data_IF_868786611387
#
_entry.id   IF_868786611387
#
_cell.length_a   1.000
_cell.length_b   1.000
_cell.length_c   1.000
_cell.angle_alpha   90.00
_cell.angle_beta   90.00
_cell.angle_gamma   90.00
#
_symmetry.space_group_name_H-M   'P 1'
#
loop_
_entity.id
_entity.type
_entity.pdbx_description
1 polymer ?
#
# COMPACT_ATOMS: atom_id res chain seq x y z
N UNK A 1 11.52 -15.00 -15.66
CA UNK A 1 12.09 -14.06 -16.32
C UNK A 1 10.75 -13.08 -16.74
N UNK A 2 10.95 -11.81 -16.65
CA UNK A 2 9.78 -11.33 -17.96
C UNK A 2 10.51 -10.93 -19.39
N UNK A 3 9.58 -11.39 -19.80
CA UNK A 3 9.98 -11.24 -21.55
C UNK A 3 9.29 -10.26 -22.22
N UNK A 4 9.98 -9.02 -22.63
CA UNK A 4 9.93 -7.93 -23.62
C UNK A 4 9.33 -8.28 -24.98
N UNK A 5 7.54 -8.39 -24.86
CA UNK A 5 6.77 -8.66 -26.11
C UNK A 5 6.11 -7.59 -27.41
N UNK A 6 6.36 -6.58 -26.43
CA UNK A 6 6.03 -5.18 -27.44
C UNK A 6 5.93 -3.84 -26.65
N UNK A 7 6.28 -2.66 -27.55
CA UNK A 7 6.20 -1.36 -26.80
C UNK A 7 5.72 -0.53 -28.22
N UNK A 8 5.36 0.95 -27.65
CA UNK A 8 4.82 1.92 -28.63
C UNK A 8 6.36 2.68 -28.73
N UNK A 9 7.22 2.43 -28.17
CA UNK A 9 8.27 3.54 -28.08
C UNK A 9 7.62 5.00 -27.56
N UNK A 10 8.45 5.94 -27.24
CA UNK A 10 7.74 6.84 -27.20
C UNK A 10 6.65 7.69 -28.59
N UNK A 11 5.59 8.09 -28.11
CA UNK A 11 4.63 9.05 -28.30
C UNK A 11 4.32 10.23 -28.45
N UNK A 12 5.53 10.99 -27.67
CA UNK A 12 5.09 12.25 -27.14
C UNK A 12 3.92 13.20 -26.88
N UNK A 13 3.51 12.12 -26.00
CA UNK A 13 2.55 12.61 -24.87
C UNK A 13 1.12 12.36 -25.99
N UNK A 14 0.40 11.24 -26.10
CA UNK A 14 -1.09 10.89 -27.22
C UNK A 14 -1.85 11.35 -25.97
N UNK A 15 -2.70 12.15 -26.67
CA UNK A 15 -3.84 12.90 -25.66
C UNK A 15 -4.86 11.65 -26.05
N UNK A 16 -5.17 11.05 -25.11
CA UNK A 16 -6.93 10.09 -24.90
C UNK A 16 -7.99 11.27 -23.97
N UNK A 17 -9.11 11.18 -24.84
CA UNK A 17 -10.31 11.24 -24.69
C UNK A 17 -11.96 11.01 -24.62
N UNK A 18 -12.50 11.37 -24.30
CA UNK A 18 -13.60 10.91 -24.77
C UNK A 18 -14.32 10.37 -26.06
N UNK A 19 -13.14 10.74 -27.00
CA UNK A 19 -13.95 10.94 -28.60
C UNK A 19 -12.52 10.32 -29.59
N UNK A 20 -11.67 10.22 -28.47
CA UNK A 20 -9.86 9.50 -29.17
C UNK A 20 -9.44 8.54 -27.94
N UNK A 21 -9.86 7.51 -28.80
CA UNK A 21 -8.62 6.17 -27.59
C UNK A 21 -7.46 6.13 -28.13
N UNK A 22 -6.91 5.23 -27.29
CA UNK A 22 -5.51 5.03 -27.61
C UNK A 22 -5.89 2.91 -28.59
N UNK A 23 -4.87 2.99 -29.26
CA UNK A 23 -4.84 1.51 -29.63
C UNK A 23 -3.85 1.14 -30.05
N UNK A 24 -2.95 -0.13 -29.87
CA UNK A 24 -1.99 -0.88 -30.13
C UNK A 24 -1.93 -2.31 -30.53
N UNK A 25 -1.41 -3.27 -31.51
CA UNK A 25 -1.55 -4.17 -31.78
C UNK A 25 0.26 -5.06 -30.78
N UNK A 26 -0.88 -6.12 -30.04
CA UNK A 26 0.22 -7.09 -29.37
C UNK A 26 0.25 -8.46 -30.02
N UNK A 27 1.87 -9.12 -29.95
CA UNK A 27 1.54 -10.08 -30.69
C UNK A 27 2.41 -10.89 -29.49
N UNK A 28 1.66 -12.23 -29.30
CA UNK A 28 2.16 -13.55 -28.14
C UNK A 28 2.63 -14.68 -28.94
N UNK A 29 3.78 -14.85 -28.94
CA UNK A 29 4.47 -15.91 -29.36
C UNK A 29 4.24 -17.40 -28.69
N UNK A 30 4.16 -17.03 -27.33
CA UNK A 30 3.79 -18.66 -26.72
C UNK A 30 2.84 -18.26 -25.39
N UNK A 31 1.97 -18.78 -24.69
CA UNK A 31 1.23 -18.32 -24.08
C UNK A 31 1.72 -17.90 -22.64
N UNK A 32 1.28 -17.60 -21.58
CA UNK A 32 1.48 -16.66 -20.41
C UNK A 32 0.96 -15.48 -19.90
N UNK A 33 1.06 -14.74 -18.66
CA UNK A 33 0.56 -13.77 -18.16
C UNK A 33 1.08 -12.63 -18.81
N UNK A 34 0.25 -11.81 -19.17
CA UNK A 34 1.10 -10.65 -19.71
C UNK A 34 0.74 -9.29 -18.73
N UNK A 35 2.02 -8.30 -18.60
CA UNK A 35 1.80 -7.42 -18.11
C UNK A 35 1.93 -6.45 -19.03
N UNK A 36 1.08 -5.17 -18.34
CA UNK A 36 0.80 -4.17 -19.06
C UNK A 36 2.12 -3.01 -18.55
N UNK A 37 3.16 -2.40 -18.88
CA UNK A 37 3.27 -0.78 -18.55
C UNK A 37 2.84 0.38 -19.18
N UNK A 38 1.99 1.40 -18.27
CA UNK A 38 1.31 2.13 -19.14
C UNK A 38 1.99 3.64 -18.56
N UNK A 39 3.21 3.79 -18.89
CA UNK A 39 3.92 5.61 -18.66
C UNK A 39 2.57 6.48 -19.43
N UNK A 40 2.18 7.13 -18.37
CA UNK A 40 0.75 8.12 -18.54
C UNK A 40 0.52 9.05 -17.44
N UNK A 41 0.18 10.09 -17.96
CA UNK A 41 0.09 11.09 -16.63
C UNK A 41 -1.67 12.07 -17.18
N UNK A 42 -2.17 12.76 -16.74
CA UNK A 42 -3.58 12.95 -16.71
C UNK A 42 -3.66 14.60 -16.23
N UNK A 43 -4.68 15.48 -16.21
CA UNK A 43 -5.36 16.32 -15.95
C UNK A 43 -5.76 17.07 -15.02
N UNK A 44 -5.56 15.72 -14.20
CA UNK A 44 -6.21 15.97 -12.70
C UNK A 44 -4.96 16.16 -11.67
N UNK A 45 -5.60 16.29 -10.34
CA UNK A 45 -4.87 16.52 -9.52
C UNK A 45 -5.30 15.66 -8.13
N UNK A 46 -4.60 15.06 -7.58
CA UNK A 46 -5.31 14.10 -6.28
C UNK A 46 -5.86 14.72 -5.21
N UNK A 47 -5.21 15.95 -5.34
CA UNK A 47 -5.44 17.15 -4.08
C UNK A 47 -6.93 17.91 -4.00
N UNK A 48 -7.12 18.34 -5.01
CA UNK A 48 -8.00 19.04 -5.26
C UNK A 48 -9.60 18.11 -6.05
N UNK A 49 -10.86 18.48 -5.10
CA UNK A 49 -12.27 17.76 -5.00
C UNK A 49 -12.51 17.75 -6.45
N UNK A 50 -13.08 16.83 -7.00
CA UNK A 50 -13.94 17.04 -8.69
C UNK A 50 -12.58 16.69 -9.69
N UNK A 51 -11.56 16.64 -9.11
CA UNK A 51 -10.18 16.69 -10.06
C UNK A 51 -8.93 15.44 -9.90
N UNK A 52 -9.84 14.24 -9.45
CA UNK A 52 -8.53 13.41 -8.53
C UNK A 52 -7.92 12.62 -9.55
N UNK A 53 -8.38 12.12 -10.63
CA UNK A 53 -8.51 11.23 -11.12
C UNK A 53 -8.76 11.17 -13.14
N UNK A 54 -8.31 10.88 -13.80
CA UNK A 54 -8.45 10.42 -15.14
C UNK A 54 -8.84 8.86 -14.84
N UNK A 55 -9.65 7.79 -15.41
CA UNK A 55 -9.75 6.39 -15.50
C UNK A 55 -9.83 6.10 -17.18
N UNK A 56 -9.08 5.55 -17.64
CA UNK A 56 -8.49 4.52 -18.81
C UNK A 56 -9.32 3.26 -18.68
N UNK A 57 -9.57 2.97 -19.20
CA UNK A 57 -10.58 1.66 -19.28
C UNK A 57 -9.70 0.78 -20.53
N UNK A 58 -9.76 -0.49 -19.59
CA UNK A 58 -8.72 -1.40 -20.76
C UNK A 58 -9.08 -2.32 -21.43
N UNK A 59 -9.35 -2.28 -22.81
CA UNK A 59 -9.63 -3.47 -23.99
C UNK A 59 -8.77 -4.38 -24.44
N UNK A 60 -9.18 -5.51 -24.29
CA UNK A 60 -7.81 -6.01 -24.98
C UNK A 60 -9.44 -7.08 -25.92
N UNK A 61 -9.27 -6.87 -27.16
CA UNK A 61 -9.91 -7.35 -28.39
C UNK A 61 -11.08 -6.01 -27.66
N UNK A 62 -12.82 -6.88 -27.86
CA UNK A 62 -13.77 -6.01 -27.62
C UNK A 62 -14.18 -6.33 -26.44
N UNK A 63 -13.78 -6.89 -25.35
CA UNK A 63 -13.78 -7.07 -24.06
C UNK A 63 -13.06 -6.94 -23.10
N UNK A 64 -14.08 -5.63 -22.46
CA UNK A 64 -13.56 -4.98 -20.99
C UNK A 64 -12.50 -6.34 -20.19
N UNK A 65 -11.35 -5.67 -19.81
CA UNK A 65 -10.11 -6.13 -19.33
C UNK A 65 -10.63 -5.39 -18.22
N UNK A 66 -10.27 -4.18 -17.64
CA UNK A 66 -9.92 -3.51 -16.19
C UNK A 66 -9.93 -2.17 -16.29
N UNK A 67 -9.81 -1.60 -15.55
CA UNK A 67 -10.19 0.41 -15.77
C UNK A 67 -8.88 0.41 -14.52
N UNK A 68 -8.13 1.63 -15.52
CA UNK A 68 -6.70 2.10 -14.69
C UNK A 68 -7.04 3.44 -14.40
N UNK A 69 -7.01 4.00 -13.05
CA UNK A 69 -7.30 5.17 -12.24
C UNK A 69 -5.77 5.83 -12.06
N UNK A 70 -5.79 7.10 -13.15
CA UNK A 70 -4.55 7.73 -13.10
C UNK A 70 -4.14 8.71 -11.84
N UNK A 71 -4.20 8.62 -10.88
CA UNK A 71 -3.78 9.19 -9.36
C UNK A 71 -2.73 9.90 -9.41
N UNK A 72 -2.02 9.72 -10.11
CA UNK A 72 -0.75 10.71 -10.25
C UNK A 72 -1.09 11.90 -10.90
N UNK A 73 -2.02 12.69 -11.28
CA UNK A 73 -2.21 13.85 -12.11
C UNK A 73 -1.30 14.00 -12.79
N UNK A 74 -1.50 15.05 -13.29
CA UNK A 74 -0.45 15.84 -14.07
C UNK A 74 1.07 15.28 -14.06
N UNK A 75 1.83 14.70 -13.16
CA UNK A 75 3.16 14.15 -13.05
C UNK A 75 3.14 12.56 -13.84
N UNK A 76 4.54 12.53 -14.95
CA UNK A 76 4.35 11.30 -15.59
C UNK A 76 4.44 10.17 -14.32
N UNK A 77 3.85 8.99 -14.61
CA UNK A 77 3.81 8.09 -13.76
C UNK A 77 3.57 6.47 -14.99
N UNK A 78 4.55 5.28 -13.91
CA UNK A 78 4.40 3.90 -14.59
C UNK A 78 3.34 3.54 -14.18
N UNK A 79 1.52 3.38 -14.38
CA UNK A 79 0.79 1.87 -13.90
C UNK A 79 0.99 1.22 -14.87
N UNK A 80 0.90 0.01 -13.71
CA UNK A 80 1.57 -1.42 -13.80
C UNK A 80 0.01 -2.19 -14.12
N UNK A 81 -0.09 -2.85 -14.64
CA UNK A 81 -1.36 -3.73 -14.47
C UNK A 81 -0.85 -4.84 -15.47
N UNK A 82 -1.84 -5.47 -14.92
CA UNK A 82 -2.07 -7.39 -15.00
C UNK A 82 -2.76 -7.95 -16.05
N UNK A 83 -2.95 -7.89 -17.76
CA UNK A 83 -3.79 -8.21 -18.40
C UNK A 83 -4.42 -9.35 -18.23
N UNK A 84 -4.02 -10.72 -17.65
CA UNK A 84 -4.24 -11.76 -17.43
C UNK A 84 -3.64 -13.05 -18.44
N UNK A 85 -4.19 -13.99 -17.98
CA UNK A 85 -3.56 -15.21 -18.86
C UNK A 85 -4.11 -15.17 -20.04
N UNK A 86 -2.81 -15.53 -20.99
CA UNK A 86 -2.67 -15.22 -22.33
C UNK A 86 -2.64 -15.97 -23.79
N UNK A 87 -3.51 -16.33 -24.01
CA UNK A 87 -2.49 -17.76 -25.83
C UNK A 87 -1.78 -17.07 -26.60
N UNK A 88 -1.01 -18.04 -26.92
CA UNK A 88 -0.49 -17.52 -28.05
C UNK A 88 -0.88 -16.85 -29.20
N UNK A 89 -1.02 -16.01 -29.42
CA UNK A 89 -1.62 -14.87 -30.85
C UNK A 89 -1.37 -13.48 -31.06
N UNK A 90 -2.15 -12.42 -32.08
CA UNK A 90 -2.42 -11.59 -32.22
C UNK A 90 -3.81 -11.14 -31.55
N UNK A 91 -3.18 -9.50 -30.75
CA UNK A 91 -4.27 -9.15 -29.87
C UNK A 91 -4.23 -7.60 -30.22
N UNK A 92 -5.39 -6.53 -29.94
CA UNK A 92 -5.62 -5.60 -29.90
C UNK A 92 -5.91 -4.87 -28.55
N UNK A 93 -4.76 -4.16 -28.15
CA UNK A 93 -5.14 -3.06 -26.84
C UNK A 93 -5.60 -2.07 -27.24
N UNK A 94 -6.39 -1.66 -26.50
CA UNK A 94 -6.99 -0.31 -26.70
C UNK A 94 -7.35 0.05 -24.90
N UNK A 95 -7.21 1.82 -25.18
CA UNK A 95 -6.95 2.55 -23.47
C UNK A 95 -7.85 3.16 -23.93
N UNK A 96 -9.36 3.53 -23.63
CA UNK A 96 -9.77 4.27 -23.79
C UNK A 96 -10.31 5.34 -22.07
N UNK A 97 -10.77 6.59 -22.33
CA UNK A 97 -11.05 7.50 -21.56
C UNK A 97 -12.30 7.16 -21.12
N UNK A 98 -12.55 6.64 -19.93
CA UNK A 98 -14.22 6.51 -19.63
C UNK A 98 -14.44 8.01 -18.62
N UNK A 99 -15.53 8.75 -19.16
CA UNK A 99 -15.83 10.16 -18.79
C UNK A 99 -16.24 9.97 -17.10
N UNK A 100 -17.64 8.84 -17.34
CA UNK A 100 -18.49 8.78 -16.45
C UNK A 100 -17.49 8.09 -15.20
N UNK A 101 -16.68 7.14 -14.99
CA UNK A 101 -15.90 6.83 -13.84
C UNK A 101 -15.04 8.24 -13.83
N UNK A 102 -13.83 9.22 -14.48
CA UNK A 102 -13.29 9.68 -14.16
C UNK A 102 -13.78 11.13 -13.22
N UNK A 103 -12.69 11.79 -12.47
CA UNK A 103 -13.34 12.87 -11.56
C UNK A 103 -14.21 13.79 -12.59
N UNK A 104 -15.27 14.46 -12.20
CA UNK A 104 -16.09 14.92 -12.90
C UNK A 104 -15.91 16.64 -13.92
N UNK A 105 -14.27 17.02 -13.47
CA UNK A 105 -13.77 18.32 -14.00
C UNK A 105 -12.10 17.68 -14.58
N UNK A 106 -12.41 16.38 -15.13
CA UNK A 106 -11.03 16.16 -16.14
C UNK A 106 -11.75 15.75 -17.26
N UNK A 107 -11.08 15.63 -18.40
CA UNK A 107 -11.60 15.44 -19.20
C UNK A 107 -10.73 14.73 -20.79
N UNK A 108 -9.18 14.56 -20.19
CA UNK A 108 -8.04 14.44 -20.78
C UNK A 108 -6.92 13.62 -20.09
N UNK A 109 -6.70 12.39 -20.66
CA UNK A 109 -5.57 11.86 -20.27
C UNK A 109 -3.98 11.61 -21.23
N UNK A 110 -2.87 11.27 -20.81
CA UNK A 110 -1.70 11.52 -22.21
C UNK A 110 -0.67 10.34 -21.83
N UNK A 111 -1.00 10.03 -22.62
CA UNK A 111 0.01 8.61 -23.16
C UNK A 111 1.44 8.98 -23.45
N UNK A 112 2.32 8.43 -22.59
CA UNK A 112 3.56 8.62 -23.71
C UNK A 112 4.14 7.45 -24.32
N UNK A 113 4.20 6.36 -23.16
CA UNK A 113 4.42 5.00 -23.77
C UNK A 113 3.67 3.79 -23.03
N UNK A 114 4.04 3.10 -23.99
CA UNK A 114 3.26 1.65 -23.43
C UNK A 114 4.34 0.38 -23.58
N UNK A 115 4.33 -0.28 -22.55
CA UNK A 115 5.17 -1.47 -22.79
C UNK A 115 4.62 -2.98 -22.06
N UNK A 116 4.80 -4.00 -23.20
CA UNK A 116 4.17 -5.47 -22.71
C UNK A 116 5.14 -6.07 -22.68
N UNK A 117 4.93 -7.11 -21.33
CA UNK A 117 5.97 -8.37 -21.14
C UNK A 117 5.32 -9.53 -20.50
N UNK A 118 6.14 -10.42 -21.07
CA UNK A 118 5.22 -11.49 -20.83
C UNK A 118 5.99 -12.60 -19.94
N UNK A 119 5.45 -13.05 -18.80
CA UNK A 119 5.57 -14.40 -17.72
C UNK A 119 5.08 -15.47 -18.63
N UNK A 120 6.01 -16.26 -18.61
CA UNK A 120 6.02 -17.90 -19.26
C UNK A 120 5.94 -18.85 -17.87
N UNK A 121 5.55 -20.02 -18.12
CA UNK A 121 6.00 -21.13 -17.64
C UNK A 121 7.62 -21.28 -16.88
N UNK A 122 8.26 -21.50 -18.10
CA UNK A 122 9.93 -21.33 -17.58
C UNK A 122 10.17 -20.40 -16.25
N UNK A 123 9.35 -19.61 -15.81
CA UNK A 123 9.42 -19.01 -14.51
C UNK A 123 8.48 -19.28 -13.15
N UNK A 124 8.83 -20.67 -13.58
CA UNK A 124 7.51 -21.80 -12.36
C UNK A 124 6.71 -21.35 -10.86
N UNK A 125 7.84 -20.35 -10.39
CA UNK A 125 7.84 -19.54 -9.23
C UNK A 125 6.96 -18.46 -9.72
N UNK A 126 7.43 -17.69 -10.11
CA UNK A 126 6.70 -16.37 -10.43
C UNK A 126 5.31 -16.46 -11.47
N UNK A 127 5.51 -17.91 -11.98
CA UNK A 127 4.09 -18.05 -12.81
C UNK A 127 2.99 -18.44 -12.02
N UNK A 128 3.22 -19.51 -11.09
CA UNK A 128 2.50 -19.53 -9.62
C UNK A 128 1.56 -18.70 -8.94
N UNK A 129 2.72 -17.64 -8.95
CA UNK A 129 2.51 -16.84 -7.80
C UNK A 129 1.52 -15.39 -8.92
N UNK A 130 1.23 -14.88 -10.04
CA UNK A 130 0.81 -14.67 -11.11
C UNK A 130 -0.78 -15.17 -11.22
N UNK A 131 -0.44 -16.79 -11.66
CA UNK A 131 -1.92 -17.54 -11.23
C UNK A 131 -2.23 -16.99 -10.70
N UNK A 132 -2.30 -16.83 -9.34
CA UNK A 132 -3.19 -16.75 -7.82
C UNK A 132 -3.38 -16.03 -7.40
N UNK A 133 -2.98 -14.06 -8.04
CA UNK A 133 -3.48 -12.71 -8.35
C UNK A 133 -5.14 -12.29 -8.13
N UNK A 134 -5.49 -11.69 -7.22
CA UNK A 134 -7.00 -11.13 -7.32
C UNK A 134 -6.96 -10.71 -8.36
N UNK A 135 -8.13 -10.65 -8.95
CA UNK A 135 -9.33 -9.34 -9.60
C UNK A 135 -9.75 -8.85 -8.59
N UNK A 136 -10.06 -7.11 -8.06
CA UNK A 136 -10.47 -6.77 -7.39
C UNK A 136 -11.31 -5.44 -7.81
N UNK A 137 -12.87 -6.03 -7.67
CA UNK A 137 -13.64 -4.98 -8.58
C UNK A 137 -13.59 -4.09 -6.69
N UNK A 138 -14.05 -2.66 -7.81
CA UNK A 138 -13.45 -1.95 -6.74
C UNK A 138 -14.46 -1.02 -6.38
N UNK A 139 -14.54 -0.70 -4.80
CA UNK A 139 -15.46 -0.47 -3.77
C UNK A 139 -16.76 0.60 -4.37
N UNK A 140 -18.22 -0.08 -3.88
CA UNK A 140 -19.20 0.57 -4.03
C UNK A 140 -20.33 0.63 -3.28
N UNK A 141 -19.61 1.41 -2.14
CA UNK A 141 -20.86 1.43 -0.69
C UNK A 141 -20.81 3.06 -0.91
N UNK A 142 -20.53 3.82 -0.91
CA UNK A 142 -21.54 5.51 -0.88
C UNK A 142 -21.41 6.32 -1.93
N UNK A 143 -20.47 5.71 -3.06
CA UNK A 143 -20.43 5.85 -4.59
C UNK A 143 -20.15 4.60 -5.64
N UNK A 144 -20.79 4.84 -6.59
CA UNK A 144 -20.68 3.57 -7.57
C UNK A 144 -19.00 3.23 -8.17
N UNK A 145 -18.41 4.22 -7.53
CA UNK A 145 -16.70 4.45 -8.30
C UNK A 145 -16.11 5.24 -7.53
N UNK A 146 -16.06 4.84 -6.28
CA UNK A 146 -15.40 5.06 -4.52
C UNK A 146 -13.79 5.25 -4.99
N UNK A 147 -13.34 4.39 -5.76
CA UNK A 147 -12.04 3.97 -6.28
C UNK A 147 -11.49 4.83 -7.28
N UNK A 148 -12.02 6.08 -7.58
CA UNK A 148 -11.21 7.23 -8.58
C UNK A 148 -11.03 8.05 -7.72
N UNK A 149 -11.36 8.30 -6.18
CA UNK A 149 -11.15 9.32 -5.43
C UNK A 149 -10.40 9.08 -4.03
N UNK A 150 -10.77 8.39 -3.36
CA UNK A 150 -10.71 7.38 -2.08
C UNK A 150 -10.24 6.17 -2.10
N UNK A 151 -9.41 5.48 -1.75
CA UNK A 151 -9.04 3.87 -1.51
C UNK A 151 -9.19 3.55 -2.49
N UNK A 152 -7.77 3.57 -3.49
CA UNK A 152 -7.82 3.66 -4.76
C UNK A 152 -6.20 2.01 -4.49
N UNK A 153 -6.83 1.10 -5.45
CA UNK A 153 -5.96 -0.27 -4.93
C UNK A 153 -4.51 0.52 -5.92
N UNK A 154 -3.42 0.75 -5.13
CA UNK A 154 -2.05 1.40 -5.51
C UNK A 154 -0.67 0.21 -5.73
N UNK A 155 -0.88 -1.13 -5.02
CA UNK A 155 -0.46 -1.99 -5.28
C UNK A 155 -0.82 -3.25 -4.69
N UNK A 156 -0.35 -4.10 -5.19
CA UNK A 156 -0.32 -5.49 -4.74
C UNK A 156 0.98 -5.94 -4.90
N UNK A 157 1.30 -6.32 -3.35
CA UNK A 157 2.20 -7.44 -2.79
C UNK A 157 1.92 -8.75 -1.85
N UNK A 158 2.47 -9.82 -1.40
CA UNK A 158 2.63 -10.93 -1.25
C UNK A 158 3.36 -11.41 -0.27
N UNK A 159 3.08 -12.92 -0.01
CA UNK A 159 4.35 -13.28 0.78
C UNK A 159 4.05 -15.16 0.48
N UNK A 160 5.00 -15.74 0.62
CA UNK A 160 4.96 -17.61 0.82
C UNK A 160 4.90 -17.73 2.30
N UNK A 161 4.59 -18.90 2.44
CA UNK A 161 4.44 -19.76 3.47
C UNK A 161 4.70 -21.19 3.43
N UNK A 162 6.24 -22.21 3.26
CA UNK A 162 6.04 -23.50 3.17
C UNK A 162 4.74 -23.92 4.40
N UNK A 163 3.97 -25.21 3.70
CA UNK A 163 3.11 -25.76 4.70
C UNK A 163 4.11 -27.31 4.37
N UNK A 164 3.33 -28.11 5.44
CA UNK A 164 3.86 -29.60 5.65
C UNK A 164 2.88 -30.70 3.94
N UNK A 165 2.57 -29.86 3.44
CA UNK A 165 3.14 -30.42 1.95
C UNK A 165 2.12 -29.55 0.86
N UNK A 166 2.94 -28.57 0.27
CA UNK A 166 2.89 -27.53 -0.95
C UNK A 166 3.35 -26.49 -0.12
N UNK A 167 2.61 -25.04 -0.36
CA UNK A 167 2.93 -23.81 0.13
C UNK A 167 1.57 -23.00 -0.18
N UNK A 168 1.59 -21.95 1.23
CA UNK A 168 0.75 -20.97 0.85
C UNK A 168 1.34 -19.67 0.47
N UNK A 169 0.32 -18.99 -0.42
CA UNK A 169 0.60 -17.87 -0.90
C UNK A 169 -0.50 -16.69 -0.64
N UNK A 170 0.33 -15.33 -0.14
CA UNK A 170 -1.37 -14.36 0.61
C UNK A 170 -0.78 -13.36 -0.09
N UNK A 171 -2.12 -13.00 -0.21
CA UNK A 171 -1.71 -11.49 -1.36
C UNK A 171 -2.12 -10.77 -0.48
N UNK A 172 -1.88 -8.99 -0.31
CA UNK A 172 -2.20 -7.77 0.72
C UNK A 172 -2.33 -7.03 -0.89
N UNK A 173 -2.89 -6.16 -0.18
CA UNK A 173 -2.98 -4.27 -0.91
C UNK A 173 -3.09 -3.46 -0.26
N UNK A 174 -2.31 -2.25 -1.17
CA UNK A 174 -2.11 -1.44 -0.36
C UNK A 174 -3.19 -0.20 -1.38
N UNK A 175 -4.04 0.41 -0.27
CA UNK A 175 -5.17 1.13 -1.15
C UNK A 175 -4.45 2.65 -0.51
N UNK A 176 -4.91 4.08 -1.05
CA UNK A 176 -4.58 5.36 -0.94
C UNK A 176 -4.92 5.86 0.44
N UNK A 177 -5.98 5.47 1.15
CA UNK A 177 -6.52 5.62 2.63
C UNK A 177 -7.18 4.56 2.84
N UNK A 178 -7.16 4.36 4.70
CA UNK A 178 -8.48 3.71 5.44
C UNK A 178 -9.31 5.02 5.83
N UNK A 179 -10.39 5.12 5.26
CA UNK A 179 -11.41 5.79 4.79
C UNK A 179 -12.17 5.91 6.42
N UNK A 180 -12.19 4.24 6.86
CA UNK A 180 -13.69 4.66 8.62
C UNK A 180 -12.76 3.54 9.22
N UNK A 181 -13.29 2.88 10.71
CA UNK A 181 -13.10 2.12 11.38
C UNK A 181 -11.69 2.91 12.45
N UNK A 182 -10.70 2.80 12.09
CA UNK A 182 -9.44 3.79 13.17
C UNK A 182 -9.25 5.03 12.84
N UNK A 183 -9.65 5.75 13.96
CA UNK A 183 -9.50 7.41 13.35
C UNK A 183 -8.10 7.78 12.85
N UNK A 184 -8.26 8.46 11.77
CA UNK A 184 -6.95 9.04 11.17
C UNK A 184 -5.64 8.98 12.04
N UNK A 185 -6.08 9.99 12.83
CA UNK A 185 -4.97 10.28 13.31
C UNK A 185 -3.79 9.29 14.63
N UNK A 186 -4.82 8.35 14.52
CA UNK A 186 -4.52 6.81 15.57
C UNK A 186 -3.51 5.53 14.30
N UNK A 187 -3.96 5.92 12.81
CA UNK A 187 -3.19 5.29 11.95
C UNK A 187 -1.53 5.66 11.69
N UNK A 188 -1.60 7.26 11.84
CA UNK A 188 -0.44 7.75 11.99
C UNK A 188 0.75 6.98 13.63
N UNK A 189 0.24 7.10 14.58
CA UNK A 189 0.38 6.84 15.47
C UNK A 189 1.01 5.32 16.03
N UNK A 190 -0.40 4.69 15.35
CA UNK A 190 -0.46 2.53 15.55
C UNK A 190 0.58 2.24 14.01
N UNK A 191 0.26 2.95 13.36
CA UNK A 191 0.97 2.19 11.96
C UNK A 191 1.77 2.83 11.27
N UNK A 192 2.13 4.04 11.31
CA UNK A 192 2.72 4.92 10.66
C UNK A 192 2.49 4.98 9.81
N UNK A 193 1.06 5.25 8.94
CA UNK A 193 0.68 5.54 7.62
C UNK A 193 -0.63 6.18 7.74
N UNK A 194 -1.73 6.26 7.18
CA UNK A 194 -2.63 6.76 6.28
C UNK A 194 -3.25 5.78 5.31
N UNK A 195 -2.44 5.35 4.62
CA UNK A 195 -3.06 4.51 3.74
C UNK A 195 -3.67 3.45 4.13
N UNK A 196 -4.66 1.88 3.49
CA UNK A 196 -4.84 1.02 4.37
C UNK A 196 -3.81 -0.14 3.25
N UNK A 197 -3.64 -1.51 4.56
CA UNK A 197 -2.96 -2.14 3.89
C UNK A 197 -3.69 -3.73 4.26
N UNK A 198 -4.28 -4.56 3.58
CA UNK A 198 -4.97 -5.31 3.98
C UNK A 198 -4.80 -6.76 3.65
N UNK A 199 -5.12 -7.88 3.91
CA UNK A 199 -4.84 -8.82 3.33
C UNK A 199 -5.81 -9.44 2.05
N UNK A 200 -6.21 -9.85 0.94
CA UNK A 200 -7.06 -9.84 0.36
C UNK A 200 -7.52 -11.36 -0.15
N UNK A 201 -6.62 -12.26 -0.39
CA UNK A 201 -6.70 -13.57 -0.41
C UNK A 201 -5.37 -14.45 -0.77
N UNK A 202 -5.60 -15.78 0.53
CA UNK A 202 -4.68 -16.37 0.68
C UNK A 202 -5.29 -18.09 -0.21
N UNK A 203 -4.34 -18.64 -0.87
CA UNK A 203 -4.60 -19.46 -1.34
C UNK A 203 -3.62 -20.94 -1.05
N UNK A 204 -3.92 -22.01 -0.16
CA UNK A 204 -3.07 -23.02 -0.09
C UNK A 204 -3.10 -23.94 -1.50
N UNK A 205 -1.73 -24.36 -1.71
CA UNK A 205 -1.43 -25.10 -2.86
C UNK A 205 -0.68 -26.50 -2.34
N UNK A 206 -1.16 -27.32 -2.77
CA UNK A 206 -0.36 -28.87 -2.51
C UNK A 206 1.23 -28.89 -3.12
N UNK A 207 1.98 -30.05 -3.10
CA UNK A 207 2.79 -30.54 -3.68
C UNK A 207 2.85 -30.86 -5.53
N UNK A 208 1.60 -30.53 -5.59
CA UNK A 208 1.11 -30.60 -7.35
C UNK A 208 0.95 -29.37 -7.63
N UNK A 209 1.15 -28.32 -7.02
CA UNK A 209 0.49 -26.84 -7.43
C UNK A 209 -0.97 -26.78 -7.63
N UNK A 210 -1.97 -27.69 -6.88
CA UNK A 210 -3.03 -27.49 -7.15
C UNK A 210 -4.07 -27.13 -5.80
N UNK A 211 -4.91 -26.07 -5.89
CA UNK A 211 -6.13 -25.41 -4.92
C UNK A 211 -6.11 -26.43 -3.79
N UNK A 212 -5.64 -26.42 -2.27
CA UNK A 212 -6.85 -27.32 -1.34
C UNK A 212 -7.65 -26.36 -0.87
N UNK A 213 -7.50 -25.15 -0.96
CA UNK A 213 -8.04 -24.58 -0.11
C UNK A 213 -8.09 -22.60 -0.52
N UNK A 214 -9.02 -21.84 -0.62
CA UNK A 214 -8.78 -20.22 -0.61
C UNK A 214 -9.68 -19.81 0.04
N UNK A 215 -9.13 -18.69 0.89
CA UNK A 215 -9.68 -17.50 1.90
C UNK A 215 -9.59 -15.91 1.98
N UNK A 216 -10.39 -15.60 2.21
CA UNK A 216 -10.20 -13.91 1.90
C UNK A 216 -10.63 -13.21 3.55
N UNK A 217 -10.04 -12.19 3.82
CA UNK A 217 -10.23 -11.12 4.63
C UNK A 217 -12.05 -10.67 4.43
N UNK A 218 -13.07 -11.17 5.06
CA UNK A 218 -14.62 -10.36 4.63
C UNK A 218 -14.49 -9.29 6.17
N UNK A 219 -15.66 -9.08 6.13
CA UNK A 219 -16.27 -7.81 6.93
C UNK A 219 -16.09 -8.32 8.44
N UNK A 220 -15.85 -7.06 9.18
CA UNK A 220 -15.29 -7.11 10.64
C UNK A 220 -13.99 -8.10 10.99
N UNK A 221 -13.11 -8.02 9.69
CA UNK A 221 -11.90 -8.71 9.65
C UNK A 221 -11.97 -10.44 9.91
N UNK A 222 -13.43 -10.87 9.38
CA UNK A 222 -13.75 -12.62 9.47
C UNK A 222 -13.25 -13.25 8.23
N UNK A 223 -11.99 -14.08 8.37
CA UNK A 223 -11.32 -15.38 7.73
C UNK A 223 -12.69 -15.71 6.90
N UNK A 224 -13.21 -15.65 5.48
CA UNK A 224 -13.84 -16.36 4.77
C UNK A 224 -13.40 -17.46 3.58
N UNK A 225 -14.15 -18.51 3.71
CA UNK A 225 -14.15 -19.29 2.56
C UNK A 225 -13.85 -18.45 0.93
N UNK A 226 -13.44 -19.02 0.04
CA UNK A 226 -13.40 -18.11 -1.40
C UNK A 226 -14.09 -19.43 -2.03
N UNK A 227 -15.28 -18.41 -2.83
CA UNK A 227 -16.46 -19.34 -3.42
C UNK A 227 -16.81 -18.73 -4.23
N UNK A 228 -16.11 -17.62 -4.87
CA UNK A 228 -16.20 -16.73 -6.19
C UNK A 228 -15.97 -17.51 -7.51
N UNK A 229 -16.12 -16.65 -8.61
CA UNK A 229 -15.61 -16.97 -9.60
C UNK A 229 -14.56 -16.54 -10.13
N UNK A 230 -14.03 -16.88 -11.18
CA UNK A 230 -12.71 -16.67 -12.06
C UNK A 230 -12.82 -15.55 -13.42
N UNK A 231 -11.75 -14.60 -13.17
CA UNK A 231 -12.15 -13.94 -14.79
C UNK A 231 -10.50 -13.86 -15.04
N UNK A 232 -10.40 -12.69 -16.08
CA UNK A 232 -8.73 -12.68 -16.88
C UNK A 232 -8.60 -13.53 -17.18
N UNK A 233 -8.45 -14.56 -17.36
CA UNK A 233 -7.17 -15.89 -17.49
C UNK A 233 -7.16 -16.87 -16.04
N UNK A 234 -8.32 -16.81 -15.77
CA UNK A 234 -8.52 -17.78 -14.55
C UNK A 234 -8.05 -17.36 -12.53
N UNK A 235 -8.30 -15.82 -12.66
CA UNK A 235 -7.31 -15.32 -11.87
C UNK A 235 -8.40 -15.01 -10.66
N UNK A 236 -8.62 -15.42 -8.92
CA UNK A 236 -10.09 -15.42 -8.61
C UNK A 236 -10.99 -14.04 -8.54
N UNK A 237 -11.68 -13.61 -8.19
CA UNK A 237 -12.91 -12.34 -8.45
C UNK A 237 -13.12 -12.27 -6.59
N UNK A 238 -12.58 -11.00 -6.62
CA UNK A 238 -13.17 -10.42 -5.19
C UNK A 238 -13.33 -8.92 -5.26
N UNK A 239 -14.22 -8.44 -4.56
CA UNK A 239 -14.72 -7.06 -4.38
C UNK A 239 -14.42 -6.70 -3.02
N UNK A 240 -13.74 -4.89 -3.02
CA UNK A 240 -13.77 -3.94 -1.78
C UNK A 240 -15.27 -3.71 -1.28
N UNK A 241 -15.56 -4.37 0.14
CA UNK A 241 -16.57 -4.02 0.28
C UNK A 241 -16.90 -3.41 1.43
N UNK A 242 -16.06 -2.89 2.41
CA UNK A 242 -15.97 -2.09 3.25
C UNK A 242 -15.13 -0.65 3.49
N UNK A 243 -15.22 0.26 4.38
CA UNK A 243 -14.88 1.34 4.18
C UNK A 243 -13.12 1.24 4.66
N UNK A 244 -12.90 0.29 4.95
CA UNK A 244 -11.46 0.15 5.30
C UNK A 244 -10.77 -1.45 5.03
N UNK A 245 -11.41 -1.48 3.07
CA UNK A 245 -10.07 -2.39 2.93
C UNK A 245 -10.84 -4.01 2.75
N UNK A 246 -11.75 -4.56 3.33
CA UNK A 246 -11.69 -5.91 3.35
C UNK A 246 -12.51 -5.66 2.25
N UNK A 247 -13.11 -7.69 1.78
CA UNK A 247 -13.28 -8.06 0.52
C UNK A 247 -14.43 -8.80 0.85
N UNK A 248 -15.37 -9.15 -0.51
CA UNK A 248 -16.26 -10.09 -0.74
C UNK A 248 -15.87 -11.58 -1.78
N UNK A 249 -16.55 -12.44 -2.45
CA UNK A 249 -16.54 -13.33 -3.30
C UNK A 249 -17.63 -12.93 -4.35
N UNK A 250 -18.35 -11.66 -3.81
CA UNK A 250 -19.64 -11.56 -4.39
C UNK A 250 -19.57 -10.04 -4.68
N UNK A 251 -19.61 -9.61 -6.33
CA UNK A 251 -19.34 -9.03 -7.17
C UNK A 251 -20.79 -7.92 -7.76
N UNK A 252 -20.78 -6.58 -7.17
CA UNK A 252 -21.73 -6.11 -7.44
C UNK A 252 -21.36 -4.71 -7.77
N UNK A 253 -20.34 -4.15 -8.33
CA UNK A 253 -19.67 -2.89 -8.75
C UNK A 253 -19.65 -3.10 -10.13
N UNK A 254 -19.13 -1.72 -11.19
CA UNK A 254 -18.78 -2.11 -12.46
C UNK A 254 -17.43 -2.13 -13.13
N UNK A 255 -16.46 -2.17 -12.07
CA UNK A 255 -15.45 -1.84 -12.91
C UNK A 255 -14.44 -2.56 -11.70
N UNK A 256 -13.44 -2.82 -12.22
CA UNK A 256 -11.87 -3.77 -11.39
C UNK A 256 -10.88 -3.53 -12.07
N UNK A 257 -9.94 -4.26 -11.08
CA UNK A 257 -8.34 -3.98 -11.56
C UNK A 257 -7.62 -5.58 -11.07
N UNK A 258 -6.82 -5.75 -12.27
CA UNK A 258 -5.72 -6.76 -11.90
C UNK A 258 -4.67 -6.45 -12.21
N UNK A 259 -3.80 -6.33 -10.52
CA UNK A 259 -2.23 -5.44 -10.65
C UNK A 259 -1.22 -6.57 -10.57
N UNK A 260 -0.29 -6.42 -10.88
CA UNK A 260 0.61 -7.79 -10.71
C UNK A 260 0.88 -7.45 -9.41
N UNK A 261 1.60 -8.88 -8.68
CA UNK A 261 1.98 -9.17 -7.91
C UNK A 261 3.54 -8.52 -7.45
N UNK A 262 3.97 -7.42 -6.44
CA UNK A 262 5.10 -6.53 -6.83
C UNK A 262 6.30 -6.85 -5.96
N UNK A 263 5.87 -7.24 -4.83
CA UNK A 263 6.75 -7.52 -4.22
C UNK A 263 6.58 -8.66 -3.31
N UNK A 264 7.72 -9.16 -3.06
CA UNK A 264 7.57 -10.52 -2.11
C UNK A 264 7.59 -9.68 -0.37
N UNK A 265 6.97 -10.16 0.74
CA UNK A 265 7.30 -9.14 1.81
C UNK A 265 7.66 -10.40 2.39
N UNK A 266 9.00 -9.65 3.72
CA UNK A 266 9.36 -11.01 4.04
C UNK A 266 8.75 -10.55 5.59
N UNK A 267 7.68 -10.73 6.15
CA UNK A 267 7.19 -11.09 7.36
C UNK A 267 8.36 -11.15 8.50
N UNK A 268 9.46 -11.62 8.70
CA UNK A 268 10.58 -11.85 9.68
C UNK A 268 11.50 -10.75 9.89
N UNK A 269 11.69 -10.05 8.78
CA UNK A 269 12.38 -9.07 8.69
C UNK A 269 11.95 -7.70 8.41
N UNK A 270 10.83 -7.06 8.13
CA UNK A 270 10.68 -6.45 7.56
C UNK A 270 9.21 -5.88 7.85
N UNK A 271 8.62 -4.87 8.38
CA UNK A 271 7.30 -4.67 8.58
C UNK A 271 6.39 -4.58 7.52
N UNK A 272 4.91 -4.40 7.17
CA UNK A 272 4.20 -4.29 5.60
C UNK A 272 4.68 -3.12 4.98
N UNK A 273 5.10 -1.83 6.14
CA UNK A 273 5.26 -0.54 5.28
C UNK A 273 6.81 -0.79 4.64
N UNK A 274 7.23 -1.48 4.48
CA UNK A 274 8.77 -1.51 3.89
C UNK A 274 8.38 -1.79 2.43
N UNK A 275 7.36 -1.92 2.11
CA UNK A 275 6.84 -1.88 0.80
C UNK A 275 6.22 -0.66 0.35
N UNK A 276 6.38 0.51 1.35
CA UNK A 276 5.66 2.01 0.87
C UNK A 276 7.01 2.35 0.56
N UNK A 277 8.25 2.07 0.87
CA UNK A 277 9.71 2.51 0.78
C UNK A 277 10.41 2.05 -0.84
N UNK A 278 9.65 0.63 -0.70
CA UNK A 278 10.48 0.13 -2.48
C UNK A 278 9.33 0.96 -3.36
N UNK A 279 8.37 0.94 -2.96
CA UNK A 279 7.30 1.97 -3.80
C UNK A 279 6.90 3.60 -3.10
N UNK A 280 7.70 4.62 -3.33
CA UNK A 280 7.46 5.71 -2.80
C UNK A 280 6.33 6.71 -2.86
N UNK A 281 5.55 6.17 -4.21
CA UNK A 281 4.51 7.10 -4.68
C UNK A 281 3.38 6.92 -3.59
N UNK A 282 3.70 5.52 -3.16
CA UNK A 282 2.45 5.14 -1.80
C UNK A 282 2.28 6.38 -0.87
N UNK A 283 3.63 6.83 -0.03
CA UNK A 283 3.50 7.86 0.83
C UNK A 283 3.05 9.49 0.13
N UNK A 284 3.14 9.61 -0.85
CA UNK A 284 2.75 10.52 -1.86
C UNK A 284 1.16 11.13 -2.22
N UNK A 285 0.70 9.56 -2.59
CA UNK A 285 -0.87 9.26 -2.94
C UNK A 285 -1.69 9.42 -1.24
N UNK A 286 -1.16 9.04 -0.20
CA UNK A 286 -1.82 9.41 1.10
C UNK A 286 -1.68 10.43 1.60
N UNK A 287 -0.51 11.27 1.29
CA UNK A 287 -0.49 12.60 1.57
C UNK A 287 -1.30 13.74 0.80
N UNK A 288 -1.45 13.81 -0.19
CA UNK A 288 -2.66 14.40 -1.03
C UNK A 288 -3.56 13.85 -0.82
N UNK A 289 -3.96 12.82 -0.68
CA UNK A 289 -5.60 12.56 0.20
C UNK A 289 -5.48 13.37 1.11
N UNK A 290 -4.88 13.09 2.14
CA UNK A 290 -4.89 13.94 3.43
C UNK A 290 -4.83 15.23 3.53
N UNK A 291 -4.29 15.96 2.48
CA UNK A 291 -4.30 17.49 2.01
C UNK A 291 -5.76 17.93 1.67
N UNK A 292 -6.72 16.75 0.91
CA UNK A 292 -7.92 17.34 0.31
C UNK A 292 -9.01 16.32 1.63
N UNK A 293 -9.10 15.70 2.24
CA UNK A 293 -9.84 15.10 2.72
C UNK A 293 -10.28 15.61 4.42
N UNK A 294 -8.94 16.42 4.65
CA UNK A 294 -8.57 16.18 6.17
C UNK A 294 -7.96 18.00 6.50
N UNK A 295 -8.59 18.71 7.52
CA UNK A 295 -7.72 19.82 8.04
C UNK A 295 -6.87 19.77 8.73
N UNK A 296 -5.25 19.57 8.23
CA UNK A 296 -4.08 19.11 9.07
C UNK A 296 -3.96 20.27 10.60
N UNK A 297 -3.24 19.76 11.25
CA UNK A 297 -3.52 20.51 12.49
C UNK A 297 -1.93 21.72 12.16
N UNK A 298 -2.34 22.93 12.11
CA UNK A 298 -1.49 23.79 11.58
C UNK A 298 -1.63 25.59 12.88
N UNK A 299 -0.44 25.79 13.60
CA UNK A 299 0.43 24.78 13.40
C UNK A 299 0.33 23.33 14.66
N UNK A 300 1.15 23.06 14.18
CA UNK A 300 1.02 21.31 14.67
C UNK A 300 1.78 21.32 16.32
N UNK A 301 0.89 20.91 17.06
CA UNK A 301 0.76 21.29 18.38
C UNK A 301 1.58 19.77 18.98
N UNK A 302 2.46 19.86 19.77
CA UNK A 302 3.36 18.39 20.32
C UNK A 302 2.79 17.59 21.10
N UNK A 303 1.54 17.83 21.48
CA UNK A 303 0.74 16.55 22.62
C UNK A 303 -0.30 16.30 21.67
N UNK A 304 -0.75 17.24 21.21
CA UNK A 304 -1.85 17.15 20.64
C UNK A 304 -2.33 16.02 19.92
N UNK A 305 -3.18 15.13 19.82
CA UNK A 305 -3.61 13.99 18.68
C UNK A 305 -3.95 14.39 17.19
N UNK A 306 -3.81 14.86 17.14
CA UNK A 306 -4.96 15.65 15.67
C UNK A 306 -3.73 15.06 14.69
N UNK A 307 -4.56 15.26 13.69
CA UNK A 307 -3.50 14.63 12.29
C UNK A 307 -2.37 16.33 12.13
N UNK A 308 -1.38 16.39 11.51
CA UNK A 308 -0.84 17.22 11.15
C UNK A 308 -0.24 17.06 10.08
N UNK A 309 0.13 17.90 8.81
CA UNK A 309 0.97 17.79 7.88
C UNK A 309 1.76 16.45 8.31
N UNK A 310 1.59 15.81 7.20
CA UNK A 310 2.38 14.47 7.30
C UNK A 310 3.94 14.15 6.88
N UNK A 311 4.76 15.70 6.58
CA UNK A 311 5.93 15.89 6.83
C UNK A 311 6.55 16.17 8.09
N UNK A 312 5.10 16.57 8.90
CA UNK A 312 5.96 16.99 10.10
C UNK A 312 5.85 15.48 11.22
N UNK A 313 6.31 14.36 10.77
CA UNK A 313 6.48 13.28 11.46
C UNK A 313 7.23 12.52 11.40
N UNK A 314 8.13 12.23 12.15
CA UNK A 314 9.53 10.77 11.79
C UNK A 314 8.59 9.51 12.06
N UNK A 315 9.24 9.50 10.66
CA UNK A 315 8.48 7.79 10.37
C UNK A 315 9.86 6.74 11.40
N UNK A 316 8.95 5.76 11.60
CA UNK A 316 9.64 5.00 12.03
C UNK A 316 9.36 3.45 11.87
N UNK A 317 10.27 2.38 11.42
CA UNK A 317 10.51 0.95 11.63
C UNK A 317 10.88 0.40 12.79
N UNK A 318 10.82 -0.22 13.36
CA UNK A 318 11.24 -0.90 14.34
C UNK A 318 10.92 -2.64 14.71
N UNK A 319 11.47 -3.06 15.60
CA UNK A 319 10.62 -4.28 16.20
C UNK A 319 10.29 -4.45 17.51
N UNK A 320 9.60 -4.86 18.03
CA UNK A 320 8.96 -5.53 19.02
C UNK A 320 9.02 -7.11 19.46
N UNK A 321 10.56 -7.75 19.94
CA UNK A 321 10.81 -9.00 20.16
C UNK A 321 10.72 -9.41 21.84
N UNK A 322 9.34 -10.47 21.65
CA UNK A 322 8.39 -10.85 22.91
C UNK A 322 8.75 -12.49 22.90
N UNK A 323 8.87 -12.69 24.34
CA UNK A 323 9.12 -14.08 24.73
C UNK A 323 7.43 -14.73 24.69
N UNK A 324 5.91 -14.27 24.47
CA UNK A 324 5.15 -14.68 23.98
C UNK A 324 4.41 -13.72 23.08
N UNK A 325 4.31 -14.39 22.08
CA UNK A 325 3.41 -13.53 20.92
C UNK A 325 2.38 -13.37 21.19
N UNK A 326 1.47 -14.01 22.25
CA UNK A 326 -0.07 -14.30 22.25
C UNK A 326 -0.31 -13.12 23.37
N UNK A 327 0.79 -12.10 23.95
CA UNK A 327 0.65 -11.02 24.77
C UNK A 327 0.62 -9.46 23.84
N UNK A 328 -0.54 -9.23 24.26
CA UNK A 328 -0.45 -7.53 23.21
C UNK A 328 0.44 -7.17 23.74
N UNK A 329 1.61 -6.73 23.50
CA UNK A 329 3.05 -6.13 23.89
C UNK A 329 3.02 -4.94 23.73
N UNK A 330 3.41 -3.45 23.67
CA UNK A 330 3.47 -2.61 23.30
C UNK A 330 4.62 -1.76 23.57
N UNK A 331 5.52 -0.72 22.94
CA UNK A 331 6.11 0.00 23.24
C UNK A 331 6.04 1.06 22.44
N UNK A 332 6.49 2.17 23.50
CA UNK A 332 6.36 3.78 22.59
C UNK A 332 7.71 4.30 22.19
N UNK A 333 7.77 5.09 21.09
CA UNK A 333 9.02 5.48 20.14
C UNK A 333 9.10 6.80 20.92
N UNK A 334 10.39 7.55 21.51
CA UNK A 334 10.33 8.64 21.80
C UNK A 334 11.01 9.58 20.95
N UNK A 335 11.34 10.87 21.36
CA UNK A 335 12.10 11.73 20.36
C UNK A 335 12.52 12.90 21.24
N UNK A 336 13.58 13.39 21.05
CA UNK A 336 14.11 14.47 22.21
C UNK A 336 14.90 15.24 21.31
N UNK A 337 14.47 16.98 21.04
CA UNK A 337 15.15 17.80 19.96
C UNK A 337 15.97 18.34 21.28
N UNK A 338 16.80 19.14 20.34
CA UNK A 338 18.13 20.11 20.59
C UNK A 338 17.46 21.12 21.68
N UNK A 339 17.88 21.83 22.34
CA UNK A 339 17.04 23.01 23.36
C UNK A 339 15.84 22.62 23.91
N UNK A 340 15.61 21.50 23.42
CA UNK A 340 13.89 21.67 23.89
C UNK A 340 13.71 21.10 24.83
N UNK A 341 12.90 21.30 26.36
CA UNK A 341 12.89 20.61 27.45
C UNK A 341 11.38 19.39 27.57
N UNK A 342 11.82 17.89 27.48
CA UNK A 342 10.79 16.89 27.04
C UNK A 342 11.09 15.81 26.05
N UNK A 343 9.75 15.25 26.05
CA UNK A 343 10.22 14.11 24.91
C UNK A 343 8.88 14.25 24.38
N UNK A 344 8.93 13.93 23.00
CA UNK A 344 7.65 13.69 21.67
C UNK A 344 7.85 12.22 21.84
N UNK A 345 6.25 11.60 22.13
CA UNK A 345 5.81 10.55 21.95
C UNK A 345 4.87 10.04 21.02
N UNK A 346 5.26 9.00 20.12
CA UNK A 346 4.89 8.17 19.15
C UNK A 346 3.47 8.40 19.07
N UNK A 347 3.11 7.15 20.63
CA UNK A 347 1.80 6.94 21.27
C UNK A 347 1.26 8.13 22.27
N UNK A 348 1.54 9.23 22.30
CA UNK A 348 1.31 10.55 22.92
C UNK A 348 0.91 10.06 24.26
N UNK A 349 1.71 9.12 25.28
CA UNK A 349 1.95 8.58 26.24
C UNK A 349 1.27 7.68 26.52
N UNK A 350 0.98 6.92 25.98
CA UNK A 350 -0.18 5.41 25.69
C UNK A 350 -1.96 5.84 26.13
N UNK A 351 -1.50 7.12 25.32
CA UNK A 351 -3.05 7.37 24.75
C UNK A 351 -3.78 6.26 24.04
N UNK A 352 -5.47 6.49 25.06
CA UNK A 352 -6.57 5.39 24.67
C UNK A 352 -7.70 5.98 24.18
N UNK A 353 -7.88 5.69 23.21
CA UNK A 353 -9.11 6.71 22.64
C UNK A 353 -10.38 5.29 22.07
N UNK A 354 -11.29 5.38 23.11
CA UNK A 354 -12.07 4.08 23.33
C UNK A 354 -11.20 2.39 23.23
N UNK A 355 -11.88 2.00 22.08
CA UNK A 355 -11.18 0.52 22.30
C UNK A 355 -9.47 0.57 21.54
N UNK A 356 -9.07 1.64 21.54
CA UNK A 356 -8.00 1.82 20.30
C UNK A 356 -7.04 2.43 21.51
N UNK A 357 -5.84 1.52 21.34
CA UNK A 357 -4.59 2.05 21.74
C UNK A 357 -3.75 2.68 20.55
N UNK A 358 -2.80 3.83 20.87
CA UNK A 358 -2.24 4.48 19.74
C UNK A 358 -0.53 4.13 19.68
N UNK A 359 -0.25 3.07 20.59
CA UNK A 359 0.71 2.42 20.71
C UNK A 359 0.65 1.43 19.73
N UNK A 360 0.84 0.58 18.94
CA UNK A 360 1.31 -0.76 18.20
C UNK A 360 1.10 -1.91 18.90
N UNK A 361 0.37 -2.48 18.73
CA UNK A 361 -0.36 -4.16 19.29
C UNK A 361 -0.64 -4.81 18.76
N UNK A 362 -0.47 -4.86 17.28
CA UNK A 362 -0.56 -5.74 16.24
C UNK A 362 0.62 -7.21 17.26
N UNK A 363 0.10 -8.12 15.98
CA UNK A 363 0.58 -9.37 16.07
C UNK A 363 1.80 -9.10 15.45
N UNK A 364 2.41 -8.36 14.85
CA UNK A 364 3.59 -8.76 13.79
C UNK A 364 4.47 -8.25 14.62
N UNK A 365 5.96 -8.55 14.93
CA UNK A 365 7.36 -8.06 15.28
C UNK A 365 7.89 -7.35 14.80
N UNK A 366 7.57 -6.99 13.22
CA UNK A 366 8.37 -5.72 12.88
C UNK A 366 6.84 -5.08 12.30
N UNK A 367 7.15 -3.71 13.27
CA UNK A 367 5.74 -2.99 12.70
C UNK A 367 6.22 -1.33 12.51
N UNK A 368 5.80 -0.16 12.32
CA UNK A 368 5.92 0.85 11.90
C UNK A 368 5.00 1.80 12.77
N UNK A 369 5.89 3.06 12.99
CA UNK A 369 4.93 4.31 13.94
C UNK A 369 5.50 5.28 13.59
N UNK A 370 4.97 6.54 14.45
CA UNK A 370 5.50 7.85 13.89
C UNK A 370 5.15 8.45 15.05
N UNK A 371 6.40 9.41 15.00
CA UNK A 371 6.11 10.65 16.05
C UNK A 371 6.22 11.80 15.41
N UNK A 372 4.84 12.76 16.20
CA UNK A 372 4.25 14.05 15.56
C UNK A 372 5.48 15.10 16.06
N UNK A 373 6.28 15.74 15.10
CA UNK A 373 7.08 16.53 15.89
C UNK A 373 7.06 18.21 15.19
N UNK A 374 7.21 19.62 15.60
CA UNK A 374 7.20 20.48 15.09
C UNK A 374 7.26 20.84 13.89
N UNK A 375 6.36 21.75 13.02
CA UNK A 375 6.91 22.18 11.71
C UNK A 375 8.03 22.07 11.88
N UNK A 376 8.91 22.59 10.71
CA UNK A 376 10.48 22.46 10.80
C UNK A 376 11.84 21.57 11.14
N UNK A 377 10.85 20.71 11.93
CA UNK A 377 12.45 19.49 12.52
C UNK A 377 12.55 18.73 11.69
N UNK A 378 14.07 18.75 11.54
CA UNK A 378 14.60 17.41 11.08
C UNK A 378 15.97 17.19 11.53
N UNK A 379 16.66 16.63 10.92
CA UNK A 379 17.38 15.44 11.82
C UNK A 379 18.76 15.98 12.55
N UNK A 380 19.04 17.68 11.93
CA UNK A 380 19.83 18.00 13.11
C UNK A 380 19.18 18.94 14.04
N UNK A 381 18.04 18.96 13.98
CA UNK A 381 17.58 19.10 15.43
C UNK A 381 17.38 18.02 16.96
N UNK A 382 17.54 16.80 15.92
CA UNK A 382 16.88 15.64 17.07
C UNK A 382 18.43 15.87 17.99
N UNK A 383 17.90 15.36 19.25
CA UNK A 383 19.51 14.77 20.13
C UNK A 383 19.49 13.30 20.17
N UNK A 384 18.00 12.59 20.78
CA UNK A 384 17.87 11.43 20.80
C UNK A 384 16.68 10.42 20.36
N UNK A 385 16.65 9.46 20.41
CA UNK A 385 15.71 8.64 19.81
C UNK A 385 15.41 7.30 21.05
N UNK A 386 14.55 7.33 21.69
CA UNK A 386 14.48 5.54 22.67
C UNK A 386 12.94 4.90 22.50
N UNK A 387 13.57 3.97 22.96
CA UNK A 387 12.42 3.01 23.20
C UNK A 387 11.62 2.99 24.64
N UNK A 388 10.98 3.26 24.58
CA UNK A 388 9.87 3.08 25.84
C UNK A 388 9.28 2.06 26.17
N UNK A 389 9.30 1.15 27.49
CA UNK A 389 8.55 0.13 27.86
C UNK A 389 6.70 0.66 28.14
N UNK A 390 5.96 -0.30 27.98
CA UNK A 390 4.45 0.54 28.24
C UNK A 390 3.86 -0.71 28.93
N UNK A 391 2.94 -0.57 30.24
CA UNK A 391 2.45 -1.45 30.47
C UNK A 391 1.49 -2.31 29.82
N UNK A 392 0.89 -3.42 30.35
CA UNK A 392 -0.36 -4.00 29.75
C UNK A 392 0.37 -4.98 28.73
N UNK A 393 1.57 -5.26 29.21
CA UNK A 393 1.94 -6.65 28.14
C UNK A 393 3.00 -7.39 28.90
N UNK A 394 4.18 -7.78 28.09
CA UNK A 394 5.49 -8.61 28.52
C UNK A 394 6.04 -7.21 29.53
N UNK A 395 6.83 -7.97 30.65
CA UNK A 395 7.67 -7.08 31.57
C UNK A 395 8.82 -6.61 30.67
N UNK A 396 9.28 -7.17 29.90
CA UNK A 396 10.31 -6.85 29.33
C UNK A 396 10.45 -7.37 27.59
N UNK A 397 10.89 -6.51 27.11
CA UNK A 397 10.14 -6.18 25.73
C UNK A 397 12.24 -5.91 25.10
N UNK A 398 12.76 -6.77 24.05
CA UNK A 398 13.66 -6.52 23.04
C UNK A 398 13.30 -5.15 22.08
N UNK A 399 14.15 -4.37 21.34
CA UNK A 399 14.29 -3.47 20.59
C UNK A 399 15.26 -3.86 19.64
N UNK A 400 15.59 -4.48 18.61
CA UNK A 400 16.85 -4.94 17.94
C UNK A 400 17.23 -4.03 17.11
N UNK A 401 16.18 -3.09 16.78
CA UNK A 401 16.74 -2.30 15.83
C UNK A 401 15.80 -0.92 15.38
N UNK A 402 16.11 -0.28 14.95
CA UNK A 402 15.44 1.14 14.76
C UNK A 402 16.04 1.47 12.71
N UNK A 403 15.00 2.54 12.29
CA UNK A 403 15.04 3.44 11.16
C UNK A 403 14.44 4.35 11.56
N UNK A 404 15.25 5.64 10.98
CA UNK A 404 14.03 6.71 11.15
C UNK A 404 13.96 7.44 9.58
N UNK A 405 12.77 7.62 9.24
CA UNK A 405 12.63 9.07 8.09
C UNK A 405 12.00 10.05 8.49
N UNK A 406 12.19 11.19 7.65
CA UNK A 406 10.66 12.48 7.21
C UNK A 406 10.38 12.32 5.83
N UNK A 407 9.78 12.91 5.21
CA UNK A 407 9.15 12.71 4.22
C UNK A 407 9.96 14.43 3.58
N UNK A 408 10.15 14.59 2.12
CA UNK A 408 10.43 15.75 2.01
C UNK A 408 8.98 16.18 1.35
N UNK A 409 9.47 17.97 0.69
CA UNK A 409 8.24 18.63 0.25
C UNK A 409 7.39 17.92 -0.50
N UNK A 410 7.49 16.53 -1.31
CA UNK A 410 6.68 16.32 -2.32
C UNK A 410 6.13 15.19 -1.92
N UNK A 411 6.57 14.93 -0.32
CA UNK A 411 5.93 13.58 0.26
C UNK A 411 7.11 12.40 0.00
N UNK A 412 8.24 12.44 -0.42
CA UNK A 412 9.30 11.51 -0.85
C UNK A 412 9.66 11.18 0.53
N UNK A 413 10.08 9.78 0.79
CA UNK A 413 10.96 9.78 1.90
C UNK A 413 12.52 9.91 1.58
N UNK A 414 12.69 10.97 2.96
CA UNK A 414 14.15 11.43 2.73
C UNK A 414 15.02 10.03 3.09
N UNK A 415 16.43 10.03 2.73
CA UNK A 415 17.50 8.71 3.71
C UNK A 415 17.20 8.91 4.68
N UNK A 416 16.93 7.51 5.34
CA UNK A 416 16.70 7.76 6.96
C UNK A 416 18.35 7.32 7.96
N UNK A 417 17.69 7.57 8.97
CA UNK A 417 18.83 7.72 10.45
C UNK A 417 18.31 6.23 10.32
N UNK A 418 19.44 5.15 10.71
CA UNK A 418 19.53 3.61 11.38
C UNK A 418 20.63 3.62 12.49
N UNK A 419 20.24 2.33 13.38
CA UNK A 419 20.72 1.92 14.20
C UNK A 419 20.58 0.37 14.36
N UNK A 420 21.41 -0.46 14.67
CA UNK A 420 21.65 -1.53 15.26
C UNK A 420 21.89 -1.67 16.54
N UNK A 421 21.67 -0.82 17.40
CA UNK A 421 21.98 -1.23 18.98
C UNK A 421 20.60 -1.78 19.38
N UNK A 422 20.46 -2.71 19.76
CA UNK A 422 19.62 -3.40 20.23
C UNK A 422 19.34 -2.98 21.73
N UNK A 423 18.67 -2.84 21.81
CA UNK A 423 17.84 -2.56 23.60
C UNK A 423 16.83 -3.11 24.41
N UNK A 424 16.92 -3.46 25.61
CA UNK A 424 16.07 -3.90 26.69
C UNK A 424 14.92 -3.12 27.53
N UNK A 425 13.77 -2.72 27.28
CA UNK A 425 13.32 -1.98 27.52
C UNK A 425 11.83 -2.65 28.72
N UNK A 426 12.05 -2.34 29.43
CA UNK A 426 11.44 -3.18 31.15
C UNK A 426 10.76 -1.86 31.96
N UNK A 427 9.65 -2.90 33.19
CA UNK A 427 9.44 -1.69 33.85
C UNK A 427 10.47 -1.20 34.94
N UNK A 428 11.58 -1.72 35.40
CA UNK A 428 13.02 -1.14 35.98
C UNK A 428 14.02 -0.47 34.97
N UNK A 429 13.53 -0.78 33.62
CA UNK A 429 14.33 0.45 33.20
C UNK A 429 13.23 0.64 31.59
N UNK A 430 12.45 2.13 31.99
CA UNK A 430 11.88 1.73 30.87
C UNK A 430 11.81 2.77 30.07
N UNK A 431 12.98 3.35 29.78
CA UNK A 431 13.39 4.26 28.28
C UNK A 431 14.99 3.46 27.68
N UNK A 432 15.20 3.54 26.89
CA UNK A 432 16.18 3.17 26.07
C UNK A 432 16.71 3.75 24.54
N UNK A 433 17.70 4.24 24.39
CA UNK A 433 18.40 5.00 23.46
C UNK A 433 18.27 4.23 22.22
N UNK A 434 17.81 4.21 21.24
CA UNK A 434 17.85 3.63 20.50
C UNK A 434 19.05 4.08 19.34
N UNK A 435 18.76 5.47 19.15
CA UNK A 435 20.09 6.47 18.52
C UNK A 435 20.01 7.57 19.20
N UNK A 436 21.00 8.36 19.06
CA UNK A 436 21.44 9.78 19.65
C UNK A 436 22.44 10.13 18.25
N UNK A 437 22.09 11.48 18.36
CA UNK A 437 22.91 12.28 17.53
C UNK A 437 24.57 12.35 17.95
N UNK A 438 25.68 11.93 17.17
CA UNK A 438 26.75 12.36 17.52
C UNK A 438 27.49 13.48 17.00
N UNK A 439 28.17 14.40 17.45
CA UNK A 439 28.62 15.07 17.33
C UNK A 439 30.25 14.41 16.01
N UNK A 440 30.02 14.72 14.67
CA UNK A 440 31.23 14.35 13.94
C UNK A 440 31.33 15.59 13.07
#
# INVERSE_FOLDING_TARGET
>A
MKHHIGSTGPLGWREVHANADFTMNIRLEEAGFVELDLLAKSESDWRVDGYESSVLRIWLEREYNQDCVLFYGNRPFTYTRLLGYLEAGDYTLRLAFHPDLSSPQVKRAYIESVHVRRIGVESAELFEIYKHSPVLYGRSVYHPYESRYTDTPLLLFYFTEPLADGKAIEYQMIFSHEDEGTPTPLLMSKWGRTTDIEWVYRVELDGSGEVRKATFQGPEHITGHFKGGTALGGHPVLQVATTNGMVHDTVTSGYRFLLPPMYEWNRQVEPRERVMDAYPFTYQVTAWEMERQYAAESPAVNNSFQLADLRHYLYVQTAKVTAEPGVRTSIDIQVKLKGVNGWFSGSFGDLRHGNFRCAYDGPYHQFSTTVKLPEGTGYDDMEEVCAVWLPGGEASVLVPEFKGFFLDRDYAPLSPIRSSTAVTVSQERPRQTLWRWDFA
#
